data_IF_661188562818
#
_entry.id   IF_661188562818
#
_cell.length_a   1.000
_cell.length_b   1.000
_cell.length_c   1.000
_cell.angle_alpha   90.00
_cell.angle_beta   90.00
_cell.angle_gamma   90.00
#
_symmetry.space_group_name_H-M   'P 1'
#
loop_
_entity.id
_entity.type
_entity.pdbx_description
1 polymer ?
#
# COMPACT_ATOMS: atom_id res chain seq x y z
N UNK A 1 -29.45 9.75 -12.61
CA UNK A 1 -29.29 10.02 -12.99
C UNK A 1 -28.97 10.01 -12.08
N UNK A 2 -28.80 9.40 -11.81
CA UNK A 2 -28.69 9.79 -11.49
C UNK A 2 -27.63 9.53 -10.99
N UNK A 3 -27.62 9.63 -11.02
CA UNK A 3 -27.09 9.25 -11.05
C UNK A 3 -26.10 9.17 -10.38
N UNK A 4 -25.97 9.43 -10.89
CA UNK A 4 -25.01 9.69 -10.79
C UNK A 4 -24.96 9.67 -9.98
N UNK A 5 -24.74 9.74 -10.20
CA UNK A 5 -23.98 10.26 -10.10
C UNK A 5 -23.84 10.78 -9.53
N UNK A 6 -23.74 10.28 -9.71
CA UNK A 6 -23.28 10.41 -9.04
C UNK A 6 -22.81 9.89 -9.20
N UNK A 7 -22.58 10.01 -9.52
CA UNK A 7 -21.77 10.14 -9.42
C UNK A 7 -21.08 10.10 -9.82
N UNK A 8 -20.94 10.71 -10.17
CA UNK A 8 -20.25 11.05 -9.62
C UNK A 8 -19.85 11.30 -9.19
N UNK A 9 -19.69 11.45 -8.69
CA UNK A 9 -18.93 11.83 -8.67
C UNK A 9 -18.86 11.95 -7.97
N UNK A 10 -18.55 11.43 -8.17
CA UNK A 10 -17.39 11.31 -8.41
C UNK A 10 -17.13 11.56 -8.27
N UNK A 11 -16.50 11.50 -8.87
CA UNK A 11 -15.98 11.18 -9.30
C UNK A 11 -15.20 12.59 -8.64
N UNK A 12 -15.26 12.81 -8.51
CA UNK A 12 -15.68 13.34 -8.23
C UNK A 12 -14.51 13.62 -7.96
N UNK A 13 -15.35 13.51 -7.76
CA UNK A 13 -14.14 13.60 -7.02
C UNK A 13 -14.42 13.21 -6.90
N UNK A 14 -13.74 13.06 -7.34
CA UNK A 14 -13.67 12.97 -6.92
C UNK A 14 -13.19 12.98 -7.07
N UNK A 15 -12.51 13.36 -7.72
CA UNK A 15 -12.15 14.34 -7.00
C UNK A 15 -11.70 14.11 -7.07
N UNK A 16 -10.79 14.19 -8.11
CA UNK A 16 -10.22 14.87 -6.86
C UNK A 16 -10.18 14.54 -5.62
N UNK A 17 -11.02 14.56 -4.92
CA UNK A 17 -11.43 13.84 -4.04
C UNK A 17 -11.19 12.11 -3.61
N UNK A 18 -10.11 11.93 -3.90
CA UNK A 18 -9.82 10.79 -3.21
C UNK A 18 -10.54 10.19 -2.38
N UNK A 19 -11.18 9.23 -3.16
CA UNK A 19 -11.72 8.17 -1.97
C UNK A 19 -11.07 8.22 -0.45
N UNK A 20 -11.66 8.98 0.34
CA UNK A 20 -10.91 8.82 1.68
C UNK A 20 -10.77 7.33 2.43
N UNK A 21 -11.64 6.87 1.98
CA UNK A 21 -11.34 5.19 2.64
C UNK A 21 -9.97 4.90 2.01
N UNK A 22 -9.85 4.55 0.92
CA UNK A 22 -8.74 4.26 -0.06
C UNK A 22 -7.78 4.81 0.64
N UNK A 23 -7.04 6.14 1.29
CA UNK A 23 -6.11 6.52 0.72
C UNK A 23 -5.93 6.63 2.54
N UNK A 24 -6.63 6.39 3.37
CA UNK A 24 -6.85 5.68 4.69
C UNK A 24 -6.41 4.31 4.56
N UNK A 25 -6.81 3.59 3.93
CA UNK A 25 -5.99 1.87 4.10
C UNK A 25 -4.39 2.00 3.84
N UNK A 26 -4.41 2.69 2.38
CA UNK A 26 -2.94 2.94 2.13
C UNK A 26 -1.93 3.86 3.33
N UNK A 27 -2.56 4.19 4.15
CA UNK A 27 -1.76 5.53 5.12
C UNK A 27 -1.46 3.90 6.22
N UNK A 28 -2.63 3.14 6.09
CA UNK A 28 -2.47 2.11 7.68
C UNK A 28 -1.48 1.15 6.94
N UNK A 29 -1.59 0.99 5.49
CA UNK A 29 -0.31 -0.14 5.20
C UNK A 29 0.66 0.68 5.16
N UNK A 30 0.36 1.68 5.07
CA UNK A 30 2.40 2.55 4.96
C UNK A 30 2.82 2.78 6.56
N UNK A 31 2.09 2.74 7.59
CA UNK A 31 2.37 2.76 8.97
C UNK A 31 2.84 1.22 9.44
N UNK A 32 1.89 0.12 8.90
CA UNK A 32 3.06 -1.14 8.71
C UNK A 32 3.87 -1.37 8.01
N UNK A 33 4.51 -0.37 6.76
CA UNK A 33 5.29 -1.18 6.32
C UNK A 33 6.75 -0.08 6.88
N UNK A 34 6.53 0.92 7.38
CA UNK A 34 7.27 1.93 8.77
C UNK A 34 8.20 0.80 9.70
N UNK A 35 6.86 0.31 10.72
CA UNK A 35 7.09 -0.81 11.43
C UNK A 35 8.19 -1.90 10.87
N UNK A 36 7.50 -2.66 9.78
CA UNK A 36 8.29 -3.68 9.21
C UNK A 36 9.99 -3.23 9.00
N UNK A 37 10.03 -1.96 8.69
CA UNK A 37 11.34 -1.67 7.73
C UNK A 37 12.24 -1.04 9.47
N UNK A 38 11.24 -0.35 10.18
CA UNK A 38 12.20 -0.09 11.31
C UNK A 38 12.64 -1.65 12.35
N UNK A 39 12.01 -2.56 12.39
CA UNK A 39 12.27 -4.02 12.89
C UNK A 39 12.85 -4.45 11.95
N UNK A 40 13.64 -3.87 10.75
CA UNK A 40 14.72 -4.77 10.41
C UNK A 40 16.19 -3.49 10.46
N UNK A 41 15.71 -2.42 11.13
CA UNK A 41 17.21 -2.25 11.34
C UNK A 41 17.81 -0.87 10.19
N UNK A 42 16.63 -1.07 9.11
CA UNK A 42 16.93 0.59 8.08
C UNK A 42 16.04 1.70 8.21
N UNK A 43 17.33 2.50 7.44
CA UNK A 43 16.35 3.60 7.30
C UNK A 43 15.55 3.71 5.92
N UNK A 44 15.16 4.78 5.61
CA UNK A 44 14.51 5.29 4.33
C UNK A 44 15.51 4.86 2.81
N UNK A 45 16.36 5.44 3.57
CA UNK A 45 17.69 5.99 2.41
C UNK A 45 18.44 4.40 2.18
N UNK A 46 18.10 3.79 3.48
CA UNK A 46 18.77 2.18 3.32
C UNK A 46 18.19 1.43 2.52
N UNK A 47 17.09 1.29 3.06
CA UNK A 47 15.66 0.46 1.85
C UNK A 47 15.71 0.94 0.48
N UNK A 48 15.89 1.80 0.38
CA UNK A 48 15.68 2.54 -1.18
C UNK A 48 17.05 2.32 -1.87
N UNK A 49 18.18 2.12 -1.05
CA UNK A 49 19.30 1.93 -1.79
C UNK A 49 18.94 -0.01 -2.21
N UNK A 50 19.06 -0.85 -1.11
CA UNK A 50 18.62 -2.16 -1.23
C UNK A 50 17.90 -2.27 -1.76
N UNK A 51 16.61 -1.54 -2.46
CA UNK A 51 15.68 -1.40 -3.66
C UNK A 51 16.23 -1.49 -5.18
N UNK A 52 17.04 -0.54 -5.27
CA UNK A 52 17.87 -0.01 -6.10
C UNK A 52 17.53 1.37 -6.85
N UNK A 53 16.54 1.65 -5.60
CA UNK A 53 15.77 3.47 -5.96
C UNK A 53 17.04 4.32 -5.76
N UNK A 54 16.79 5.23 -6.87
CA UNK A 54 17.74 6.37 -6.77
C UNK A 54 17.66 7.39 -5.51
N UNK A 55 16.49 8.38 -5.28
CA UNK A 55 16.23 7.82 -3.74
C UNK A 55 15.28 7.48 -2.83
N UNK A 56 15.21 7.84 -1.27
CA UNK A 56 14.46 7.71 -1.05
C UNK A 56 13.25 8.27 -0.67
N UNK A 57 12.51 9.09 -1.63
CA UNK A 57 11.29 9.77 -1.77
C UNK A 57 10.10 8.96 -1.89
N UNK A 58 10.25 7.67 -2.42
CA UNK A 58 9.39 7.16 -2.83
C UNK A 58 9.02 5.90 -1.89
N UNK A 59 9.61 5.52 -1.23
CA UNK A 59 9.40 5.08 0.54
C UNK A 59 8.40 6.04 1.21
N UNK A 60 9.11 6.63 1.24
CA UNK A 60 8.44 8.02 2.00
C UNK A 60 7.32 8.16 1.68
N UNK A 61 6.55 7.90 0.27
CA UNK A 61 5.46 8.36 0.09
C UNK A 61 4.65 7.13 0.24
N UNK A 62 5.17 5.79 -0.11
CA UNK A 62 4.47 4.84 0.26
C UNK A 62 3.92 4.63 1.54
N UNK A 63 4.88 5.04 2.44
CA UNK A 63 4.80 4.87 4.10
C UNK A 63 4.14 6.33 4.49
N UNK A 64 3.34 7.19 3.74
CA UNK A 64 2.54 8.31 3.97
C UNK A 64 1.08 7.97 3.15
N UNK A 65 1.36 7.34 2.35
CA UNK A 65 -0.21 6.12 2.12
C UNK A 65 -0.27 7.49 0.86
N UNK A 66 0.52 7.90 0.19
CA UNK A 66 0.63 8.56 -1.27
C UNK A 66 0.55 7.58 -2.30
N UNK A 67 1.32 6.57 -2.41
CA UNK A 67 1.64 5.55 -3.49
C UNK A 67 1.66 3.99 -2.38
N UNK A 68 1.37 3.76 -3.54
CA UNK A 68 1.30 2.03 -2.73
C UNK A 68 2.64 0.88 -3.39
N UNK A 69 3.57 -0.07 -2.89
CA UNK A 69 4.28 -0.85 -3.05
C UNK A 69 3.53 -1.40 -4.61
N UNK A 70 4.43 -1.44 -5.45
CA UNK A 70 3.90 -1.99 -7.24
C UNK A 70 4.32 -3.53 -7.01
N UNK A 71 2.98 -4.17 -7.54
CA UNK A 71 2.75 -5.74 -7.28
C UNK A 71 4.10 -6.36 -7.82
N UNK A 72 5.00 -5.55 -8.77
CA UNK A 72 5.59 -6.26 -9.69
C UNK A 72 7.46 -6.43 -8.60
N UNK A 73 7.21 -5.19 -7.22
CA UNK A 73 8.30 -4.65 -6.42
C UNK A 73 8.14 -5.75 -4.86
N UNK A 74 7.01 -6.47 -4.97
CA UNK A 74 6.41 -6.72 -4.02
C UNK A 74 7.73 -7.86 -3.06
N UNK A 75 8.18 -8.63 -4.06
CA UNK A 75 9.02 -9.80 -3.79
C UNK A 75 10.44 -8.96 -2.88
N UNK A 76 10.64 -7.94 -3.95
CA UNK A 76 11.88 -7.88 -3.53
C UNK A 76 11.86 -6.47 -1.87
N UNK A 77 10.86 -5.99 -1.87
CA UNK A 77 10.77 -5.39 -0.64
C UNK A 77 10.38 -6.41 0.45
N UNK A 78 9.73 -7.19 -0.13
CA UNK A 78 9.27 -8.57 1.52
C UNK A 78 10.94 -9.12 1.50
N UNK A 79 11.84 -9.38 0.45
CA UNK A 79 13.39 -9.99 1.01
C UNK A 79 13.89 -9.15 1.75
N UNK A 80 14.57 -7.63 0.97
CA UNK A 80 14.86 -6.66 2.25
C UNK A 80 14.22 -6.64 3.59
N UNK A 81 13.20 -6.66 3.73
CA UNK A 81 12.40 -6.58 5.03
C UNK A 81 12.66 -7.98 5.85
N UNK A 82 13.30 -8.71 5.42
CA UNK A 82 13.27 -10.36 6.00
C UNK A 82 11.87 -11.19 6.43
N UNK A 83 10.74 -10.34 4.97
CA UNK A 83 9.29 -11.43 5.82
C UNK A 83 9.51 -12.29 4.35
N UNK A 84 8.13 -13.17 4.39
CA UNK A 84 7.88 -14.17 3.40
C UNK A 84 7.20 -13.48 2.05
N UNK A 85 7.72 -13.67 1.06
CA UNK A 85 7.17 -13.17 -0.19
C UNK A 85 5.76 -12.98 0.01
N UNK A 86 5.27 -14.26 -0.10
CA UNK A 86 3.33 -14.65 -0.13
C UNK A 86 2.83 -13.92 1.21
N UNK A 87 3.77 -14.00 2.92
CA UNK A 87 2.85 -13.49 3.30
C UNK A 87 2.22 -11.99 3.56
N UNK A 88 3.89 -11.73 3.09
CA UNK A 88 3.59 -10.01 3.03
C UNK A 88 2.83 -9.35 1.76
N UNK A 89 2.89 -10.22 0.88
CA UNK A 89 1.69 -9.48 -0.35
C UNK A 89 0.44 -9.77 -0.13
N UNK A 90 -0.31 -10.88 0.91
CA UNK A 90 -1.26 -11.32 1.26
C UNK A 90 -2.20 -9.92 1.99
N UNK A 91 -0.56 -9.75 2.98
CA UNK A 91 -1.39 -8.82 3.94
C UNK A 91 -1.38 -6.88 3.57
N UNK A 92 -0.89 -7.13 2.45
CA UNK A 92 -0.68 -5.54 1.70
C UNK A 92 -2.24 -5.33 0.85
N UNK A 93 -2.51 -6.96 0.63
CA UNK A 93 -3.81 -6.75 -0.04
C UNK A 93 -5.35 -6.34 0.94
N UNK A 94 -4.63 -6.71 1.76
CA UNK A 94 -6.06 -6.37 3.03
C UNK A 94 -6.46 -4.69 3.38
N UNK A 95 -5.31 -4.29 2.82
CA UNK A 95 -5.36 -2.72 2.77
C UNK A 95 -5.59 -1.92 1.11
N UNK A 96 -4.70 -2.73 0.56
CA UNK A 96 -4.71 -2.28 -1.07
C UNK A 96 -5.73 -2.53 -1.62
N UNK A 97 -6.20 -3.57 -1.56
CA UNK A 97 -7.07 -4.68 -2.45
C UNK A 97 -8.34 -5.50 -1.48
N UNK A 98 -8.94 -4.42 -0.55
CA UNK A 98 -9.76 -5.41 0.78
C UNK A 98 -10.84 -6.24 -0.01
N UNK A 99 -11.45 -5.63 -1.29
CA UNK A 99 -12.03 -6.75 -1.90
C UNK A 99 -11.32 -7.89 -1.95
N UNK A 100 -10.46 -7.53 -2.86
CA UNK A 100 -9.90 -8.42 -3.56
C UNK A 100 -9.27 -9.70 -2.80
N UNK A 101 -8.92 -9.19 -1.47
CA UNK A 101 -8.31 -10.63 -0.21
C UNK A 101 -9.44 -10.70 -0.23
N UNK A 102 -10.60 -10.39 0.29
CA UNK A 102 -11.66 -11.39 0.49
C UNK A 102 -12.07 -12.32 -0.23
N UNK A 103 -12.49 -12.00 -1.45
CA UNK A 103 -12.69 -12.78 -2.73
C UNK A 103 -11.50 -14.06 -2.49
N UNK A 104 -10.18 -13.86 -2.72
CA UNK A 104 -9.23 -15.00 -2.59
C UNK A 104 -9.62 -15.87 -1.47
N UNK A 105 -9.32 -15.49 -0.14
CA UNK A 105 -8.68 -15.54 1.29
C UNK A 105 -10.11 -15.91 2.23
N UNK A 106 -11.59 -15.43 1.58
CA UNK A 106 -12.28 -15.14 2.16
C UNK A 106 -12.23 -14.48 3.83
N UNK A 107 -13.29 -13.69 4.40
CA UNK A 107 -13.77 -12.77 5.27
C UNK A 107 -13.73 -14.23 6.79
N UNK A 108 -13.05 -13.72 7.60
CA UNK A 108 -12.93 -15.04 8.65
C UNK A 108 -14.44 -14.52 9.41
N UNK A 109 -15.56 -15.28 9.71
CA UNK A 109 -15.99 -14.54 11.03
C UNK A 109 -15.43 -14.47 12.00
#
# INVERSE_FOLDING_TARGET
MKLERDQVNSAEARQGKAVPEARLLRKQAGDWLKARRAAAGLSQVDLAAKLGLKYYTFISQVENGFSRVPTETMQAWATELGLDPSAFAKHLLVYYEPELHRLLFGTKP
#
